data_IF_010916865036
#
_entry.id   IF_010916865036
#
_cell.length_a   1.000
_cell.length_b   1.000
_cell.length_c   1.000
_cell.angle_alpha   90.00
_cell.angle_beta   90.00
_cell.angle_gamma   90.00
#
_symmetry.space_group_name_H-M   'P 1'
#
loop_
_entity.id
_entity.type
_entity.pdbx_description
1 polymer ?
#
# COMPACT_ATOMS: atom_id res chain seq x y z
N UNK A 1 4.04 -24.30 28.51
CA UNK A 1 4.62 -22.80 26.91
C UNK A 1 3.57 -22.76 26.41
N UNK A 2 2.61 -21.54 26.27
CA UNK A 2 1.57 -21.40 25.16
C UNK A 2 2.35 -21.01 23.94
N UNK A 3 2.21 -22.21 22.83
CA UNK A 3 2.76 -22.05 21.60
C UNK A 3 2.14 -21.26 20.98
N UNK A 4 3.02 -20.04 20.58
CA UNK A 4 2.76 -18.98 19.92
C UNK A 4 2.51 -19.32 18.10
N UNK A 5 1.43 -19.28 18.38
CA UNK A 5 1.28 -19.66 16.32
C UNK A 5 1.99 -18.88 15.61
N UNK A 6 2.95 -20.00 14.51
CA UNK A 6 3.29 -19.10 13.45
C UNK A 6 2.75 -18.28 12.56
N UNK A 7 3.23 -17.25 12.44
CA UNK A 7 3.43 -16.11 11.83
C UNK A 7 2.55 -16.11 10.16
N UNK A 8 1.63 -16.03 9.90
CA UNK A 8 1.24 -16.54 8.41
C UNK A 8 1.82 -15.91 7.50
N UNK A 9 2.43 -16.75 6.37
CA UNK A 9 3.40 -16.16 5.53
C UNK A 9 2.43 -16.28 4.02
N UNK A 10 1.72 -16.28 4.07
CA UNK A 10 0.34 -16.23 2.67
C UNK A 10 -0.82 -15.12 2.71
N UNK A 11 -1.25 -14.22 1.62
CA UNK A 11 -2.47 -13.53 1.61
C UNK A 11 -3.46 -14.41 2.27
N UNK A 12 -3.61 -15.44 2.07
CA UNK A 12 -4.87 -16.54 2.63
C UNK A 12 -4.61 -16.67 4.08
N UNK A 13 -3.38 -16.63 4.86
CA UNK A 13 -3.51 -17.60 5.74
C UNK A 13 -3.34 -15.79 6.78
N UNK A 14 -2.92 -14.40 5.96
CA UNK A 14 -3.01 -13.61 7.10
C UNK A 14 -4.31 -12.88 6.65
N UNK A 15 -5.34 -12.96 5.97
CA UNK A 15 -6.91 -13.00 5.64
C UNK A 15 -7.70 -13.84 6.64
N UNK A 16 -6.72 -15.50 6.94
CA UNK A 16 -7.62 -15.69 8.04
C UNK A 16 -7.24 -15.16 9.74
N UNK A 17 -6.00 -15.16 9.70
CA UNK A 17 -5.42 -14.28 11.14
C UNK A 17 -6.28 -13.58 11.21
N UNK A 18 -6.63 -12.22 10.47
CA UNK A 18 -7.26 -10.87 10.33
C UNK A 18 -8.64 -11.16 10.91
N UNK A 19 -9.27 -12.47 10.49
CA UNK A 19 -10.80 -12.85 11.02
C UNK A 19 -10.65 -13.76 12.22
N UNK A 20 -9.63 -13.98 12.71
CA UNK A 20 -9.48 -14.63 14.06
C UNK A 20 -9.85 -13.78 15.54
N UNK A 21 -9.91 -14.55 16.49
CA UNK A 21 -10.91 -14.33 17.80
C UNK A 21 -10.09 -13.30 18.29
N UNK A 22 -8.57 -13.41 18.58
CA UNK A 22 -7.99 -12.59 19.26
C UNK A 22 -8.00 -11.22 18.61
N UNK A 23 -7.99 -11.09 17.26
CA UNK A 23 -8.04 -9.63 16.30
C UNK A 23 -9.46 -9.26 16.42
N UNK A 24 -10.30 -9.62 16.69
CA UNK A 24 -11.86 -9.55 16.63
C UNK A 24 -11.79 -8.95 18.28
N UNK A 25 -10.97 -8.34 19.12
CA UNK A 25 -11.05 -8.00 20.16
C UNK A 25 -10.33 -6.72 20.04
N UNK A 26 -9.38 -6.82 19.16
CA UNK A 26 -9.16 -5.58 19.21
C UNK A 26 -9.53 -3.94 18.84
N UNK A 27 -9.57 -2.85 19.62
CA UNK A 27 -10.88 -2.06 19.75
C UNK A 27 -10.11 -1.00 18.47
N UNK A 28 -10.87 -0.62 17.77
CA UNK A 28 -10.51 0.42 16.67
C UNK A 28 -9.38 -0.52 15.63
N UNK A 29 -9.70 -1.68 15.34
CA UNK A 29 -9.13 -2.87 14.51
C UNK A 29 -9.48 -2.32 12.80
N UNK A 30 -10.57 -1.92 12.83
CA UNK A 30 -11.15 -1.26 11.15
C UNK A 30 -11.72 0.07 11.55
N UNK A 31 -11.73 1.24 10.23
CA UNK A 31 -12.01 3.05 10.51
C UNK A 31 -12.32 2.80 8.95
N UNK A 32 -13.44 3.29 9.07
CA UNK A 32 -13.26 4.21 7.11
C UNK A 32 -14.00 5.61 7.50
N UNK A 33 -13.47 6.61 7.38
CA UNK A 33 -13.77 7.71 7.00
C UNK A 33 -13.56 8.47 5.51
N UNK A 34 -14.91 9.15 5.04
CA UNK A 34 -15.23 9.52 3.77
C UNK A 34 -15.13 10.92 4.08
N UNK A 35 -14.41 11.99 3.43
CA UNK A 35 -14.49 13.64 3.74
C UNK A 35 -14.25 13.83 2.26
N UNK A 36 -15.04 14.76 1.57
CA UNK A 36 -15.33 15.66 0.61
C UNK A 36 -14.12 14.24 -0.57
N UNK A 37 -13.15 14.59 -1.04
CA UNK A 37 -12.16 13.80 -1.81
C UNK A 37 -11.16 13.19 -1.33
N UNK A 38 -11.77 12.61 0.14
CA UNK A 38 -10.30 12.04 0.73
C UNK A 38 -11.39 10.54 1.48
N UNK A 39 -10.53 9.74 1.39
CA UNK A 39 -10.84 8.56 1.80
C UNK A 39 -9.79 8.20 3.03
N UNK A 40 -10.10 7.97 4.04
CA UNK A 40 -9.19 7.09 5.12
C UNK A 40 -9.93 5.87 5.55
N UNK A 41 -9.21 4.87 5.21
CA UNK A 41 -9.43 3.11 5.44
C UNK A 41 -8.14 2.77 6.42
N UNK A 42 -8.79 2.07 7.56
CA UNK A 42 -7.83 1.57 8.58
C UNK A 42 -8.46 0.36 8.56
N UNK A 43 -7.45 -0.91 8.49
CA UNK A 43 -8.12 -2.11 8.27
C UNK A 43 -6.75 -3.06 8.94
N UNK A 44 -7.15 -4.28 9.88
CA UNK A 44 -5.48 -5.25 9.63
C UNK A 44 -5.23 -5.69 8.42
N UNK A 45 -6.53 -6.41 7.46
CA UNK A 45 -6.05 -6.68 6.36
C UNK A 45 -6.94 -5.82 5.43
N UNK A 46 -5.94 -5.15 4.31
CA UNK A 46 -6.76 -4.62 2.64
C UNK A 46 -5.79 -5.28 1.75
N UNK A 47 -6.56 -5.40 0.82
CA UNK A 47 -6.12 -5.50 -0.66
C UNK A 47 -5.95 -4.91 -1.77
N UNK A 48 -5.49 -5.13 -3.22
CA UNK A 48 -4.81 -4.71 -4.29
C UNK A 48 -6.53 -3.82 -4.49
N UNK A 49 -8.06 -4.99 -4.25
CA UNK A 49 -8.73 -3.80 -4.65
C UNK A 49 -9.49 -2.55 -4.32
N UNK A 50 -8.26 -1.65 -3.24
CA UNK A 50 -8.67 -0.76 -2.78
C UNK A 50 -7.33 0.20 -3.58
N UNK A 51 -6.59 -0.69 -4.94
CA UNK A 51 -5.99 0.66 -4.96
C UNK A 51 -6.21 0.36 -6.79
N UNK A 52 -6.92 -0.63 -7.45
CA UNK A 52 -6.94 -0.76 -8.43
C UNK A 52 -7.98 0.47 -9.44
N UNK A 53 -8.62 0.62 -8.60
CA UNK A 53 -9.89 2.23 -9.66
C UNK A 53 -10.62 2.88 -8.52
N UNK A 54 -9.25 4.14 -7.49
CA UNK A 54 -9.54 5.36 -7.00
C UNK A 54 -10.24 6.01 -7.57
N UNK A 55 -11.67 6.22 -6.74
CA UNK A 55 -12.52 7.30 -7.74
C UNK A 55 -12.57 8.79 -6.72
N UNK A 56 -11.67 8.58 -5.72
CA UNK A 56 -11.23 10.05 -4.90
C UNK A 56 -9.76 10.64 -4.94
N UNK A 57 -9.65 11.66 -4.74
CA UNK A 57 -8.24 12.41 -4.86
C UNK A 57 -6.72 12.06 -4.07
N UNK A 58 -7.38 11.73 -2.83
CA UNK A 58 -6.35 11.32 -1.81
C UNK A 58 -7.19 10.52 -0.89
N UNK A 59 -5.97 9.26 -1.33
CA UNK A 59 -6.61 7.74 -1.14
C UNK A 59 -5.81 7.06 0.68
N UNK A 60 -5.86 7.61 1.64
CA UNK A 60 -4.87 6.99 3.20
C UNK A 60 -4.99 5.23 3.31
N UNK A 61 -4.55 4.57 3.09
CA UNK A 61 -4.63 2.86 3.42
C UNK A 61 -3.80 2.80 4.24
N UNK A 62 -4.18 2.78 5.66
CA UNK A 62 -3.34 1.73 6.92
C UNK A 62 -3.76 0.54 7.29
N UNK A 63 -2.81 -0.60 7.38
CA UNK A 63 -2.97 -2.04 7.24
C UNK A 63 -1.81 -2.44 8.79
N UNK A 64 -2.45 -3.33 8.69
CA UNK A 64 -1.24 -4.43 9.38
C UNK A 64 -0.66 -5.38 8.28
N UNK A 65 -1.53 -5.87 7.01
CA UNK A 65 -1.52 -6.40 5.92
C UNK A 65 -2.10 -5.71 4.75
N UNK A 66 -1.03 -5.39 3.87
CA UNK A 66 -1.53 -5.61 2.50
C UNK A 66 -1.04 -6.35 1.61
N UNK A 67 -2.34 -6.80 1.03
CA UNK A 67 -1.94 -8.38 0.04
C UNK A 67 -2.11 -7.98 -1.48
N UNK A 68 -1.63 -8.31 -2.15
CA UNK A 68 -1.16 -8.37 -3.58
C UNK A 68 -2.20 -10.04 -3.82
N UNK A 69 -3.23 -10.32 -4.18
CA UNK A 69 -3.51 -11.73 -4.50
C UNK A 69 -3.59 -11.71 -6.03
N UNK A 70 -3.52 -10.98 -6.80
CA UNK A 70 -2.98 -10.89 -8.31
C UNK A 70 -1.98 -10.71 -8.01
N UNK A 71 -1.35 -11.27 -9.61
CA UNK A 71 0.49 -11.27 -10.00
C UNK A 71 0.36 -9.78 -11.05
N UNK A 72 -0.54 -9.77 -11.68
CA UNK A 72 -1.07 -8.46 -12.37
C UNK A 72 -1.99 -7.75 -11.95
N UNK A 73 -1.87 -6.58 -11.85
CA UNK A 73 -2.80 -5.42 -11.34
C UNK A 73 -2.87 -4.24 -12.27
N UNK A 74 -3.84 -3.87 -13.03
CA UNK A 74 -3.90 -2.55 -13.81
C UNK A 74 -4.54 -1.15 -12.46
N UNK A 75 -3.39 -0.86 -12.02
CA UNK A 75 -4.49 0.57 -11.27
C UNK A 75 -4.25 2.13 -12.44
N UNK A 76 -5.76 2.63 -12.35
CA UNK A 76 -6.55 3.54 -12.59
C UNK A 76 -7.21 4.48 -12.27
N UNK A 77 -6.16 5.63 -11.54
CA UNK A 77 -6.83 6.49 -11.10
C UNK A 77 -7.60 7.56 -11.18
N UNK A 78 -8.08 8.33 -10.63
CA UNK A 78 -8.50 9.33 -11.41
C UNK A 78 -7.88 10.56 -11.33
N UNK A 79 -7.99 11.68 -12.16
CA UNK A 79 -6.68 12.75 -12.07
C UNK A 79 -6.18 13.32 -11.07
N UNK A 80 -5.07 13.62 -10.48
CA UNK A 80 -4.38 13.91 -9.21
C UNK A 80 -4.39 13.48 -8.28
N UNK A 81 -4.63 11.91 -8.32
CA UNK A 81 -4.89 10.83 -7.02
C UNK A 81 -3.53 11.03 -6.59
N UNK A 82 -3.61 10.70 -5.37
CA UNK A 82 -2.58 10.53 -4.34
C UNK A 82 -3.01 8.97 -3.58
N UNK A 83 -2.49 8.03 -3.65
CA UNK A 83 -2.71 6.95 -3.22
C UNK A 83 -1.53 6.42 -2.25
N UNK A 84 -1.82 6.32 -0.61
CA UNK A 84 -0.93 6.51 -0.04
C UNK A 84 -1.27 4.99 0.67
N UNK A 85 -0.02 3.66 0.71
CA UNK A 85 -0.53 2.17 1.18
C UNK A 85 0.49 2.71 2.24
N UNK A 86 0.18 2.75 3.21
CA UNK A 86 0.91 2.72 4.69
C UNK A 86 0.72 1.04 5.57
N UNK A 87 1.59 -0.23 5.02
CA UNK A 87 1.58 -1.53 5.92
C UNK A 87 2.47 -1.51 6.40
N UNK A 88 2.18 -2.52 7.46
CA UNK A 88 3.45 -3.59 8.65
C UNK A 88 4.04 -4.76 7.19
N UNK A 89 2.75 -5.14 6.54
CA UNK A 89 3.62 -6.51 5.57
C UNK A 89 2.90 -5.99 4.66
N UNK A 90 3.52 -6.28 3.42
CA UNK A 90 3.20 -6.88 2.36
C UNK A 90 3.63 -7.71 1.77
N UNK A 91 2.47 -8.41 1.20
CA UNK A 91 2.30 -10.08 1.20
C UNK A 91 1.93 -10.02 -0.33
N UNK A 92 2.50 -11.27 -1.08
CA UNK A 92 1.96 -12.12 -1.93
C UNK A 92 2.29 -13.28 -2.39
N UNK A 93 1.83 -14.19 -2.85
CA UNK A 93 2.02 -15.60 -3.50
C UNK A 93 3.16 -15.67 -3.81
N UNK A 94 3.21 -14.87 -5.19
CA UNK A 94 4.31 -14.64 -6.23
C UNK A 94 4.98 -13.23 -6.65
N UNK A 95 5.72 -12.84 -7.08
CA UNK A 95 5.83 -11.59 -7.98
C UNK A 95 5.22 -11.06 -8.35
N UNK A 96 4.80 -9.69 -7.84
CA UNK A 96 4.06 -8.86 -8.52
C UNK A 96 4.15 -7.42 -9.56
N UNK A 97 3.51 -7.32 -10.75
CA UNK A 97 3.68 -6.58 -11.57
C UNK A 97 2.24 -5.20 -11.72
N UNK A 98 2.56 -4.40 -11.06
CA UNK A 98 1.84 -2.93 -11.15
C UNK A 98 1.83 -2.08 -12.53
N UNK A 99 0.85 -2.39 -13.71
CA UNK A 99 0.39 -1.60 -14.47
C UNK A 99 0.02 0.08 -14.87
N UNK A 100 0.60 0.81 -14.15
CA UNK A 100 0.04 1.96 -14.01
C UNK A 100 -0.42 2.97 -15.40
N UNK A 101 -1.77 3.17 -14.84
CA UNK A 101 -2.43 3.78 -16.22
C UNK A 101 -2.63 5.46 -15.71
N UNK A 102 -1.92 5.93 -16.09
CA UNK A 102 -1.97 7.56 -15.54
C UNK A 102 -3.25 8.15 -16.29
N UNK A 103 -4.11 9.16 -16.06
CA UNK A 103 -4.49 10.24 -16.74
C UNK A 103 -3.17 11.52 -17.68
N UNK A 104 -3.80 12.40 -18.18
CA UNK A 104 -3.28 13.39 -18.40
C UNK A 104 -2.37 14.22 -17.44
N UNK A 105 -3.01 14.25 -16.47
CA UNK A 105 -2.16 14.91 -15.06
C UNK A 105 -1.39 14.14 -14.22
N UNK A 106 -1.35 12.80 -14.46
CA UNK A 106 -0.52 11.37 -13.38
C UNK A 106 -1.02 11.52 -12.09
N UNK A 107 -0.68 10.84 -11.60
CA UNK A 107 -0.83 10.68 -10.05
C UNK A 107 0.35 10.20 -9.54
N UNK A 108 0.13 9.52 -7.88
CA UNK A 108 0.83 9.76 -7.05
C UNK A 108 0.58 8.48 -6.16
N UNK A 109 1.45 7.61 -5.90
CA UNK A 109 1.80 6.20 -5.41
C UNK A 109 2.31 5.70 -4.74
N UNK A 110 2.06 5.91 -3.39
CA UNK A 110 3.09 5.55 -1.82
C UNK A 110 2.73 4.29 -1.53
N UNK A 111 4.04 3.31 -1.43
CA UNK A 111 4.22 2.23 -0.75
C UNK A 111 4.78 2.31 0.20
N UNK A 112 4.62 1.99 1.50
CA UNK A 112 5.91 1.89 2.42
C UNK A 112 5.35 0.50 3.85
N UNK A 113 5.82 -0.07 3.56
CA UNK A 113 6.13 -1.68 4.32
C UNK A 113 6.91 -2.20 4.93
N UNK A 114 7.37 -2.70 6.31
CA UNK A 114 8.29 -3.04 7.17
C UNK A 114 8.56 -4.35 6.76
N UNK A 115 7.99 -5.62 6.39
CA UNK A 115 8.32 -6.56 5.90
C UNK A 115 7.53 -7.00 3.99
N UNK A 116 8.20 -6.89 3.37
CA UNK A 116 8.06 -7.46 2.26
C UNK A 116 8.35 -8.83 1.71
N UNK A 117 7.46 -9.24 1.36
CA UNK A 117 7.29 -11.17 1.00
C UNK A 117 8.35 -11.46 -0.68
N UNK A 118 7.64 -10.55 -1.42
CA UNK A 118 7.78 -11.17 -2.63
C UNK A 118 8.24 -9.57 -3.65
N UNK A 119 8.80 -10.09 -5.09
CA UNK A 119 9.55 -8.64 -5.47
C UNK A 119 7.77 -8.02 -6.33
N UNK A 120 8.35 -6.54 -6.46
CA UNK A 120 7.25 -5.78 -6.73
C UNK A 120 7.78 -5.44 -8.53
N UNK A 121 7.15 -4.98 -9.50
CA UNK A 121 7.72 -4.59 -10.59
C UNK A 121 6.50 -3.10 -10.89
N UNK A 122 6.85 -2.14 -11.64
CA UNK A 122 5.93 -1.14 -12.31
C UNK A 122 5.97 -1.24 -13.36
N UNK A 123 5.48 -0.73 -14.04
CA UNK A 123 5.41 -0.04 -15.59
C UNK A 123 4.40 0.89 -15.90
N UNK A 124 4.28 1.41 -17.01
CA UNK A 124 3.19 2.46 -17.77
C UNK A 124 3.19 1.83 -19.02
N UNK A 125 1.94 2.00 -19.93
CA UNK A 125 2.12 1.30 -21.13
C UNK A 125 2.94 1.50 -22.11
N UNK A 126 3.80 0.53 -22.54
CA UNK A 126 4.93 0.64 -23.83
C UNK A 126 6.14 0.85 -23.13
N UNK A 127 6.23 0.72 -21.80
CA UNK A 127 7.60 0.81 -20.96
C UNK A 127 8.12 -0.12 -20.37
N UNK A 128 9.26 -0.77 -20.64
CA UNK A 128 9.70 -1.92 -19.65
C UNK A 128 9.35 -1.95 -18.19
N UNK A 129 9.52 -3.13 -17.37
CA UNK A 129 9.12 -3.19 -15.91
C UNK A 129 10.14 -2.77 -15.18
N UNK A 130 9.97 -2.23 -14.01
CA UNK A 130 11.12 -1.31 -13.46
C UNK A 130 11.05 -1.86 -12.36
N UNK A 131 11.93 -3.06 -11.57
CA UNK A 131 11.89 -3.83 -10.42
C UNK A 131 11.94 -2.64 -8.77
N UNK A 132 10.74 -2.53 -7.93
CA UNK A 132 11.61 -2.13 -7.08
C UNK A 132 12.08 -2.62 -5.84
N UNK A 133 13.30 -1.42 -5.43
CA UNK A 133 14.06 -2.07 -4.60
C UNK A 133 13.59 -2.25 -3.13
N UNK A 134 12.85 -3.03 -2.67
CA UNK A 134 12.24 -2.61 -1.21
C UNK A 134 12.54 -4.07 -1.03
N UNK A 135 12.60 -4.15 0.87
CA UNK A 135 12.80 -4.68 1.74
C UNK A 135 13.95 -5.73 1.68
N UNK A 136 13.64 -6.61 2.59
CA UNK A 136 15.22 -6.97 3.16
C UNK A 136 16.72 -7.08 2.13
N UNK A 137 17.69 -6.78 3.21
CA UNK A 137 18.84 -6.38 1.61
C UNK A 137 18.67 -4.98 0.88
N UNK A 138 17.80 -3.90 0.42
CA UNK A 138 17.56 -2.89 0.52
C UNK A 138 17.71 -1.95 1.77
N UNK A 139 17.67 -0.69 1.20
CA UNK A 139 17.72 0.40 2.61
C UNK A 139 16.42 1.03 2.64
N UNK A 140 15.72 0.54 1.36
CA UNK A 140 14.08 0.87 1.05
C UNK A 140 13.51 0.64 1.77
N UNK A 141 11.93 0.98 2.67
CA UNK A 141 10.95 0.89 3.51
C UNK A 141 9.82 1.02 2.66
N UNK A 142 10.14 2.18 1.55
CA UNK A 142 9.08 2.29 0.76
C UNK A 142 9.84 3.21 -0.37
N UNK A 143 8.42 3.42 -1.12
CA UNK A 143 8.81 4.07 -2.80
C UNK A 143 7.98 4.87 -3.10
N UNK A 144 7.92 6.16 -2.98
CA UNK A 144 7.30 7.25 -3.96
C UNK A 144 6.91 7.37 -5.36
N UNK A 145 6.05 6.57 -6.35
CA UNK A 145 6.20 7.26 -7.38
C UNK A 145 5.23 8.29 -7.90
N UNK A 146 5.64 8.97 -8.93
CA UNK A 146 5.35 9.73 -9.56
C UNK A 146 5.13 9.69 -10.78
N UNK A 147 4.03 9.55 -11.14
CA UNK A 147 3.42 8.28 -12.68
C UNK A 147 2.84 9.53 -13.76
N UNK A 148 3.52 9.49 -14.78
CA UNK A 148 2.87 10.13 -16.10
C UNK A 148 2.68 9.64 -17.34
N UNK A 149 1.69 10.12 -18.20
CA UNK A 149 1.50 9.39 -19.70
C UNK A 149 3.61 8.81 -20.10
N UNK A 150 3.93 7.81 -20.03
CA UNK A 150 5.38 7.41 -20.67
C UNK A 150 6.24 7.33 -19.75
N UNK A 151 5.98 7.99 -18.00
CA UNK A 151 7.44 8.13 -16.83
C UNK A 151 6.84 7.98 -15.74
N UNK A 152 7.77 7.15 -14.69
CA UNK A 152 7.43 7.13 -14.06
C UNK A 152 8.85 7.44 -13.12
N UNK A 153 9.07 8.26 -12.34
CA UNK A 153 9.80 9.25 -11.14
C UNK A 153 9.64 8.41 -10.10
N UNK A 154 10.46 7.65 -9.71
CA UNK A 154 10.42 6.88 -8.01
C UNK A 154 11.86 7.53 -7.49
N UNK A 155 11.32 7.70 -5.94
CA UNK A 155 12.09 8.34 -5.22
C UNK A 155 11.83 7.23 -3.91
N UNK A 156 13.04 6.55 -3.44
CA UNK A 156 12.95 5.66 -2.66
C UNK A 156 12.97 6.12 -0.86
N UNK A 157 12.81 5.45 0.31
CA UNK A 157 12.39 6.10 1.37
C UNK A 157 12.45 4.97 2.30
N UNK A 158 13.88 5.74 3.81
CA UNK A 158 14.48 4.71 4.85
C UNK A 158 13.69 5.14 5.91
N UNK A 159 14.04 4.04 6.65
CA UNK A 159 13.14 4.15 7.99
C UNK A 159 13.45 5.76 8.21
N UNK A 160 14.41 6.28 8.39
CA UNK A 160 14.79 7.75 8.87
C UNK A 160 13.92 9.07 8.56
N UNK A 161 13.40 8.88 7.14
CA UNK A 161 12.55 9.71 6.67
C UNK A 161 11.25 9.78 7.23
N UNK A 162 11.02 10.85 8.42
CA UNK A 162 9.79 11.12 8.97
C UNK A 162 8.33 10.91 7.75
N UNK A 163 7.77 10.13 8.16
CA UNK A 163 6.20 10.21 7.22
C UNK A 163 5.33 10.58 8.22
N UNK A 164 5.99 12.57 8.46
CA UNK A 164 5.22 13.13 9.51
C UNK A 164 5.21 14.43 8.25
N UNK A 165 4.26 14.55 7.64
CA UNK A 165 3.10 15.60 6.99
C UNK A 165 2.35 16.45 8.41
N UNK A 166 3.19 17.32 8.94
CA UNK A 166 2.65 18.28 9.70
C UNK A 166 1.63 18.82 9.17
N UNK A 167 -0.07 18.20 9.37
CA UNK A 167 -0.81 18.80 9.02
C UNK A 167 -1.59 19.15 10.26
N UNK A 168 -0.94 20.25 10.83
CA UNK A 168 -1.06 21.35 12.09
C UNK A 168 -2.14 22.39 11.20
N UNK A 169 -3.34 21.97 11.56
CA UNK A 169 -4.51 22.79 11.37
C UNK A 169 -5.10 23.21 12.40
N UNK A 170 -5.06 21.88 13.32
CA UNK A 170 -5.28 21.98 14.55
C UNK A 170 -4.99 20.76 15.62
N UNK A 171 -4.47 21.52 16.81
CA UNK A 171 -4.16 20.31 17.99
C UNK A 171 -6.01 20.21 18.67
N UNK A 172 -5.33 18.83 19.04
CA UNK A 172 -6.95 18.37 20.07
C UNK A 172 -6.12 18.07 21.35
N UNK A 173 -6.24 19.01 22.51
CA UNK A 173 -6.29 18.59 23.76
C UNK A 173 -7.80 17.67 23.97
#
# INVERSE_FOLDING_TARGET
MSDIPSQPSTPAEWREFSQSEIVKTITLRQERRLKQNTVIELDVYLDESKIVNPSVQLQYLYADVFAFIQSEITIVPVAYTDIQVIARVLTADQSVHLSLSPDVSGFRLWIFASILDQLVSVSVAGEKPIVLELGPGTENMGVRLSVFPGEINLEYKSVTSPLVYDVSGDRWI
#
